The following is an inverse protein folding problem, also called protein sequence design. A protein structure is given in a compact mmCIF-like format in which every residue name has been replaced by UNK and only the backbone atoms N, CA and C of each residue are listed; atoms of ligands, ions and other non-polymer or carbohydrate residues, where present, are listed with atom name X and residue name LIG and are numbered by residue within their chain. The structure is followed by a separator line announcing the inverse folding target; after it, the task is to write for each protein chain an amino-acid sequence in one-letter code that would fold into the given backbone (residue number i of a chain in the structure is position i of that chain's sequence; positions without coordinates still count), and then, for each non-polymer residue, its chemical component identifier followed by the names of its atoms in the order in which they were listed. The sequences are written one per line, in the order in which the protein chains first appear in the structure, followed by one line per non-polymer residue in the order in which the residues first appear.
data_IF_077694484556
#
_entry.id   IF_077694484556
#
_cell.length_a   1.000
_cell.length_b   1.000
_cell.length_c   1.000
_cell.angle_alpha   90.00
_cell.angle_beta   90.00
_cell.angle_gamma   90.00
#
_symmetry.space_group_name_H-M   'P 1'
#
loop_
_entity.id
_entity.type
_entity.pdbx_description
1 polymer ?
#
# COMPACT_ATOMS: atom_id res chain seq x y z
N UNK A 1 -16.92 -76.92 1.89
CA UNK A 1 -16.76 -75.66 1.23
C UNK A 1 -16.83 -74.47 2.58
N UNK A 2 -17.83 -74.71 3.28
CA UNK A 2 -17.98 -73.66 4.12
C UNK A 2 -16.42 -73.15 4.98
N UNK A 3 -15.92 -74.36 5.72
CA UNK A 3 -14.76 -74.49 6.10
C UNK A 3 -13.68 -73.63 4.96
N UNK A 4 -13.44 -74.13 4.39
CA UNK A 4 -12.53 -72.84 3.06
C UNK A 4 -13.18 -71.85 2.98
N UNK A 5 -14.60 -71.37 3.01
CA UNK A 5 -14.56 -70.23 2.94
C UNK A 5 -14.26 -69.15 3.96
N UNK A 6 -14.74 -69.87 5.35
CA UNK A 6 -14.13 -69.12 6.80
C UNK A 6 -12.19 -69.32 6.71
N UNK A 7 -11.73 -70.42 6.34
CA UNK A 7 -10.53 -70.13 5.86
C UNK A 7 -9.93 -69.08 5.09
N UNK A 8 -10.28 -68.73 3.91
CA UNK A 8 -10.07 -67.72 3.00
C UNK A 8 -10.47 -66.54 3.63
N UNK A 9 -11.25 -66.54 4.04
CA UNK A 9 -12.03 -65.20 5.33
C UNK A 9 -10.72 -64.74 6.08
N UNK A 10 -10.74 -65.25 6.88
CA UNK A 10 -9.56 -65.28 7.81
C UNK A 10 -8.16 -64.57 7.50
N UNK A 11 -7.79 -65.17 6.39
CA UNK A 11 -5.95 -65.27 5.77
C UNK A 11 -6.40 -63.61 5.19
N UNK A 12 -7.59 -63.26 4.55
CA UNK A 12 -8.30 -62.27 3.89
C UNK A 12 -7.78 -60.94 4.67
N UNK A 13 -8.65 -61.02 5.79
CA UNK A 13 -8.76 -60.18 6.83
C UNK A 13 -6.93 -59.72 7.24
N UNK A 14 -6.60 -60.99 7.58
CA UNK A 14 -4.94 -60.79 8.07
C UNK A 14 -4.22 -59.99 7.25
N UNK A 15 -3.99 -60.34 5.98
CA UNK A 15 -3.32 -59.66 4.58
C UNK A 15 -3.87 -57.83 4.78
N UNK A 16 -5.19 -57.94 4.34
CA UNK A 16 -5.71 -57.12 4.70
C UNK A 16 -5.18 -55.74 5.67
N UNK A 17 -5.02 -56.51 7.30
CA UNK A 17 -4.71 -55.81 8.46
C UNK A 17 -2.94 -55.29 7.94
N UNK A 18 -2.23 -56.33 7.31
CA UNK A 18 -0.66 -56.35 7.50
C UNK A 18 0.06 -55.63 6.12
N UNK A 19 -1.18 -55.53 5.15
CA UNK A 19 -1.02 -54.14 4.21
C UNK A 19 -0.13 -52.74 4.56
N UNK A 20 0.42 -52.83 3.84
CA UNK A 20 1.25 -51.62 4.37
C UNK A 20 1.29 -50.20 3.48
N UNK A 21 0.63 -50.62 2.33
CA UNK A 21 0.68 -49.37 1.11
C UNK A 21 -0.47 -49.84 0.43
N UNK A 22 -1.02 -48.34 -0.68
CA UNK A 22 -1.93 -48.80 -1.51
C UNK A 22 -1.59 -50.12 -2.54
N UNK A 23 -0.41 -50.04 -2.50
CA UNK A 23 -0.21 -51.20 -3.69
C UNK A 23 -0.73 -52.24 -3.47
N UNK A 24 -0.08 -52.91 -1.93
CA UNK A 24 0.01 -53.94 -1.35
C UNK A 24 -1.33 -54.40 -1.14
N UNK A 25 -2.34 -53.17 -0.68
CA UNK A 25 -3.80 -53.53 -0.12
C UNK A 25 -4.76 -53.66 -1.54
N UNK A 26 -4.18 -53.13 -2.93
CA UNK A 26 -4.84 -53.55 -4.05
C UNK A 26 -4.66 -54.74 -4.67
N UNK A 27 -3.43 -55.68 -4.43
CA UNK A 27 -3.00 -57.07 -4.60
C UNK A 27 -3.86 -57.36 -4.14
N UNK A 28 -3.86 -57.33 -2.48
CA UNK A 28 -4.87 -58.06 -1.61
C UNK A 28 -6.08 -58.33 -1.99
N UNK A 29 -7.04 -57.40 -2.57
CA UNK A 29 -8.11 -56.47 -3.36
C UNK A 29 -8.05 -57.85 -4.44
N UNK A 30 -7.33 -57.61 -5.61
CA UNK A 30 -7.11 -58.46 -6.64
C UNK A 30 -6.96 -60.12 -6.59
N UNK A 31 -6.20 -60.59 -5.37
CA UNK A 31 -5.86 -61.70 -5.57
C UNK A 31 -7.46 -62.57 -4.36
N UNK A 32 -8.21 -61.97 -3.63
CA UNK A 32 -9.06 -62.46 -3.22
C UNK A 32 -10.65 -62.02 -3.69
N UNK A 33 -10.78 -60.74 -4.16
CA UNK A 33 -12.22 -60.46 -4.79
C UNK A 33 -11.68 -60.17 -6.10
N UNK A 34 -10.77 -60.35 -6.79
CA UNK A 34 -10.49 -60.03 -8.28
C UNK A 34 -11.24 -60.83 -9.22
N UNK A 35 -11.35 -61.27 -10.67
CA UNK A 35 -12.51 -61.94 -11.42
C UNK A 35 -11.59 -63.34 -11.91
N UNK A 36 -10.31 -63.17 -11.21
CA UNK A 36 -9.54 -64.80 -10.94
C UNK A 36 -9.41 -64.80 -9.41
N UNK A 37 -9.92 -64.23 -8.43
CA UNK A 37 -10.31 -64.47 -7.14
C UNK A 37 -10.47 -65.59 -6.25
N UNK A 38 -9.80 -65.54 -5.11
CA UNK A 38 -10.54 -67.00 -4.28
C UNK A 38 -11.65 -66.70 -3.79
N UNK A 39 -12.40 -65.81 -3.39
CA UNK A 39 -13.60 -65.61 -3.25
C UNK A 39 -14.55 -65.85 -4.53
N UNK A 40 -14.01 -65.49 -5.42
CA UNK A 40 -14.97 -65.47 -7.00
C UNK A 40 -14.97 -66.73 -7.79
N UNK A 41 -13.47 -67.76 -7.20
CA UNK A 41 -13.49 -68.83 -7.77
C UNK A 41 -14.46 -69.90 -7.01
N UNK A 42 -14.93 -69.79 -5.65
CA UNK A 42 -15.88 -70.55 -4.87
C UNK A 42 -17.48 -69.86 -5.28
N UNK A 43 -17.80 -68.84 -5.40
CA UNK A 43 -18.76 -68.21 -6.43
C UNK A 43 -19.03 -69.19 -7.45
N UNK A 44 -18.16 -69.22 -8.56
CA UNK A 44 -17.88 -70.34 -9.68
C UNK A 44 -18.35 -71.86 -9.61
N UNK A 45 -17.58 -72.27 -8.12
CA UNK A 45 -17.86 -73.52 -7.80
C UNK A 45 -19.14 -73.87 -7.29
N UNK A 46 -20.26 -72.81 -6.68
CA UNK A 46 -21.47 -73.61 -6.76
C UNK A 46 -22.63 -73.98 -7.59
N UNK A 47 -22.30 -73.88 -8.85
CA UNK A 47 -22.78 -74.89 -10.29
C UNK A 47 -22.65 -76.29 -9.55
N UNK A 48 -21.70 -76.59 -9.02
CA UNK A 48 -21.76 -78.09 -8.57
C UNK A 48 -22.51 -78.85 -7.64
N UNK A 49 -23.34 -77.82 -6.71
CA UNK A 49 -24.23 -77.63 -5.35
C UNK A 49 -25.41 -78.25 -5.62
N UNK A 50 -26.11 -78.79 -4.77
CA UNK A 50 -27.58 -79.16 -4.75
C UNK A 50 -28.59 -77.57 -4.86
N UNK A 51 -29.72 -77.74 -5.53
CA UNK A 51 -30.21 -76.70 -5.83
C UNK A 51 -30.90 -76.02 -4.37
N UNK A 52 -30.99 -76.90 -3.20
CA UNK A 52 -31.03 -76.26 -1.89
C UNK A 52 -29.79 -75.17 -1.32
N UNK A 53 -28.84 -76.17 -1.39
CA UNK A 53 -27.83 -75.88 -0.79
C UNK A 53 -26.70 -73.90 -1.27
N UNK A 54 -27.41 -74.38 -2.85
CA UNK A 54 -27.42 -72.78 -3.94
C UNK A 54 -27.46 -71.72 -3.02
N UNK A 55 -28.51 -71.49 -2.84
CA UNK A 55 -29.08 -70.07 -2.07
C UNK A 55 -28.29 -69.93 -0.91
N UNK A 56 -28.34 -70.48 -0.10
CA UNK A 56 -27.53 -70.61 1.10
C UNK A 56 -25.82 -70.25 1.21
N UNK A 57 -25.09 -71.47 0.47
CA UNK A 57 -23.56 -70.74 0.11
C UNK A 57 -23.48 -69.31 -0.26
N UNK A 58 -24.10 -68.85 -1.58
CA UNK A 58 -24.53 -67.94 -2.23
C UNK A 58 -24.97 -66.63 -1.17
N UNK A 59 -25.65 -66.96 -0.45
CA UNK A 59 -25.77 -65.62 0.55
C UNK A 59 -24.25 -65.85 1.60
N UNK A 60 -23.98 -66.56 1.88
CA UNK A 60 -22.40 -66.56 2.75
C UNK A 60 -21.42 -66.35 2.08
N UNK A 61 -21.19 -66.90 0.86
CA UNK A 61 -20.25 -65.85 0.04
C UNK A 61 -20.27 -64.55 -0.14
N UNK A 62 -21.23 -63.98 -0.58
CA UNK A 62 -21.70 -62.49 -0.66
C UNK A 62 -21.28 -61.91 0.75
N UNK A 63 -21.64 -62.47 1.76
CA UNK A 63 -21.35 -61.74 3.36
C UNK A 63 -19.61 -61.78 2.96
N UNK A 64 -19.04 -63.01 2.35
CA UNK A 64 -17.98 -62.50 3.42
C UNK A 64 -17.21 -61.53 2.23
N UNK A 65 -17.67 -61.28 1.03
CA UNK A 65 -17.38 -60.07 0.09
C UNK A 65 -17.49 -58.73 0.73
N UNK A 66 -18.78 -58.56 1.00
CA UNK A 66 -19.03 -57.50 1.71
C UNK A 66 -18.23 -57.50 2.95
N UNK A 67 -17.80 -58.22 4.12
CA UNK A 67 -17.17 -58.30 4.81
C UNK A 67 -15.86 -57.61 4.85
N UNK A 68 -15.22 -58.33 3.38
CA UNK A 68 -13.70 -58.11 2.69
C UNK A 68 -13.91 -56.57 2.37
N UNK A 69 -15.02 -56.14 1.62
CA UNK A 69 -14.67 -54.76 0.96
C UNK A 69 -15.50 -54.06 1.62
N UNK A 70 -15.82 -53.85 2.92
CA UNK A 70 -15.23 -52.99 3.83
C UNK A 70 -14.44 -52.89 5.00
N UNK A 71 -13.74 -54.06 5.24
CA UNK A 71 -11.99 -53.68 5.80
C UNK A 71 -11.25 -53.36 5.00
N UNK A 72 -11.17 -53.57 3.97
CA UNK A 72 -10.85 -52.95 2.69
C UNK A 72 -11.06 -51.47 2.41
N UNK A 73 -11.74 -51.09 2.04
CA UNK A 73 -12.14 -49.52 2.02
C UNK A 73 -11.98 -48.96 3.64
N UNK A 74 -11.93 -49.03 5.04
CA UNK A 74 -11.77 -48.70 6.04
C UNK A 74 -10.32 -48.77 6.22
N UNK A 75 -9.33 -49.47 5.80
CA UNK A 75 -8.16 -50.00 5.45
C UNK A 75 -7.26 -48.91 4.95
N UNK A 76 -8.03 -48.73 3.77
CA UNK A 76 -7.47 -47.45 2.48
C UNK A 76 -8.08 -46.35 3.15
N UNK A 77 -9.28 -46.16 3.54
CA UNK A 77 -9.15 -44.59 3.97
C UNK A 77 -8.51 -43.89 5.64
N UNK A 78 -7.79 -45.05 6.27
CA UNK A 78 -7.66 -44.73 7.33
C UNK A 78 -5.79 -44.54 7.33
N UNK A 79 -5.53 -45.36 6.05
CA UNK A 79 -4.13 -44.87 4.83
C UNK A 79 -3.55 -43.14 4.01
N UNK A 80 -5.08 -43.04 3.75
CA UNK A 80 -5.30 -41.74 3.06
C UNK A 80 -5.44 -40.57 3.82
N UNK A 81 -6.02 -40.76 4.95
CA UNK A 81 -6.15 -40.12 6.23
C UNK A 81 -4.93 -39.72 6.86
N UNK A 82 -3.88 -40.79 6.95
CA UNK A 82 -3.24 -40.40 7.77
C UNK A 82 -1.95 -39.90 6.57
N UNK A 83 -1.80 -40.28 5.69
CA UNK A 83 -1.20 -39.57 4.18
C UNK A 83 -1.66 -38.42 4.39
N UNK A 84 -2.77 -37.66 4.26
CA UNK A 84 -3.12 -36.23 4.47
C UNK A 84 -2.93 -35.52 5.81
N UNK A 85 -3.26 -36.42 6.65
CA UNK A 85 -2.28 -35.80 8.12
C UNK A 85 -0.70 -35.33 8.05
N UNK A 86 0.14 -36.78 7.86
CA UNK A 86 1.34 -36.29 7.61
C UNK A 86 1.60 -34.98 6.72
N UNK A 87 1.18 -34.83 5.26
CA UNK A 87 1.13 -33.59 4.84
C UNK A 87 1.00 -32.13 4.85
N UNK A 88 0.12 -32.78 5.93
CA UNK A 88 -0.09 -30.88 6.77
C UNK A 88 0.52 -30.89 7.91
N UNK A 89 1.06 -32.03 8.21
CA UNK A 89 1.80 -31.43 9.62
C UNK A 89 3.37 -30.92 8.67
N UNK A 90 4.03 -31.38 7.37
CA UNK A 90 5.04 -30.78 6.78
C UNK A 90 4.80 -29.39 5.89
N UNK A 91 3.57 -29.48 5.76
CA UNK A 91 3.12 -28.04 5.30
C UNK A 91 2.93 -27.09 5.94
N UNK A 92 3.03 -26.93 7.37
CA UNK A 92 2.94 -26.38 8.49
C UNK A 92 3.36 -24.99 8.45
N UNK A 93 3.24 -24.47 8.25
CA UNK A 93 3.95 -22.69 8.29
C UNK A 93 3.82 -22.13 9.84
N UNK A 94 4.95 -21.66 10.20
CA UNK A 94 4.54 -20.63 11.62
C UNK A 94 4.14 -19.30 11.55
N UNK A 95 2.80 -19.03 11.46
CA UNK A 95 1.92 -17.96 11.42
C UNK A 95 2.24 -16.62 12.23
N UNK A 96 2.95 -16.82 13.57
CA UNK A 96 3.31 -15.98 14.14
C UNK A 96 4.68 -15.27 13.86
N UNK A 97 5.12 -16.17 12.92
CA UNK A 97 6.11 -15.25 12.43
C UNK A 97 5.73 -13.89 11.47
N UNK A 98 6.11 -12.31 11.66
CA UNK A 98 5.60 -11.17 10.89
C UNK A 98 5.68 -11.22 9.60
N UNK A 99 4.45 -10.72 8.87
CA UNK A 99 4.61 -10.97 7.49
C UNK A 99 5.92 -9.65 7.24
N UNK A 100 6.02 -9.85 5.57
CA UNK A 100 6.36 -8.56 5.00
C UNK A 100 5.84 -7.40 5.49
N UNK A 101 6.10 -6.46 6.18
CA UNK A 101 5.44 -5.03 6.06
C UNK A 101 6.03 -4.33 4.97
N UNK A 102 5.30 -4.19 4.10
CA UNK A 102 5.43 -2.82 3.00
C UNK A 102 6.24 -1.38 3.65
N UNK A 103 7.25 -1.20 2.87
CA UNK A 103 8.30 -0.11 3.20
C UNK A 103 6.63 1.01 3.01
N UNK A 104 6.64 2.06 4.05
CA UNK A 104 5.68 3.14 3.40
C UNK A 104 6.99 3.99 3.26
N UNK A 105 6.72 4.96 2.64
CA UNK A 105 7.17 6.33 2.39
C UNK A 105 6.85 7.03 3.64
N UNK A 106 7.84 8.17 3.45
CA UNK A 106 7.88 9.40 4.36
C UNK A 106 7.49 10.93 3.83
N UNK A 107 6.56 11.54 4.05
CA UNK A 107 6.69 12.99 3.58
C UNK A 107 8.05 13.92 3.45
N UNK A 108 8.20 14.76 2.84
CA UNK A 108 9.55 15.42 2.84
C UNK A 108 9.09 16.68 3.66
N UNK A 109 10.18 17.06 4.78
CA UNK A 109 9.76 18.09 5.68
C UNK A 109 9.49 18.97 5.10
N UNK A 110 10.20 19.45 4.35
CA UNK A 110 9.66 20.91 3.35
C UNK A 110 8.58 20.82 2.98
N UNK A 111 7.64 19.70 2.69
CA UNK A 111 6.32 19.40 2.29
C UNK A 111 5.05 19.70 3.07
N UNK A 112 5.38 18.64 4.37
CA UNK A 112 4.94 18.88 5.47
C UNK A 112 4.83 20.11 6.13
N UNK A 113 5.91 21.34 6.35
CA UNK A 113 5.75 22.55 6.64
C UNK A 113 4.99 23.81 5.25
N UNK A 114 5.26 23.30 4.28
CA UNK A 114 4.39 23.67 3.22
C UNK A 114 3.04 23.83 3.53
N UNK A 115 2.53 23.03 3.57
CA UNK A 115 1.40 22.13 3.78
C UNK A 115 0.57 22.88 5.12
N UNK A 116 1.44 22.76 5.96
CA UNK A 116 1.02 23.91 7.28
C UNK A 116 1.10 25.52 7.41
N UNK A 117 1.85 25.75 6.66
CA UNK A 117 1.50 26.89 6.24
C UNK A 117 0.41 27.21 5.23
N UNK A 118 0.05 26.51 3.81
CA UNK A 118 -1.14 26.74 3.48
C UNK A 118 -2.55 26.41 4.28
N UNK A 119 -2.84 25.27 5.27
CA UNK A 119 -3.80 25.05 6.09
C UNK A 119 -4.13 26.25 6.80
N UNK A 120 -2.77 26.59 7.47
CA UNK A 120 -3.39 28.31 8.59
C UNK A 120 -3.69 29.18 7.28
N UNK A 121 -3.37 29.83 6.59
CA UNK A 121 -3.41 30.95 5.54
C UNK A 121 -5.33 30.46 5.20
N UNK A 122 -5.36 29.42 4.68
CA UNK A 122 -6.30 28.90 4.15
C UNK A 122 -7.81 28.85 5.41
N UNK A 123 -7.56 28.80 6.17
CA UNK A 123 -7.92 28.71 7.55
C UNK A 123 -8.73 30.28 7.92
N UNK A 124 -7.75 31.13 7.21
CA UNK A 124 -8.01 32.87 7.56
C UNK A 124 -8.42 33.59 6.59
N UNK A 125 -8.94 32.71 5.63
CA UNK A 125 -9.43 32.94 4.26
C UNK A 125 -8.75 33.34 3.11
N UNK A 126 -7.24 32.94 3.24
CA UNK A 126 -6.23 33.04 2.07
C UNK A 126 -6.66 32.13 1.07
N UNK A 127 -6.37 32.09 -0.25
CA UNK A 127 -6.51 31.63 -1.31
C UNK A 127 -4.58 31.22 -1.61
N UNK A 128 -4.54 30.05 -2.12
CA UNK A 128 -3.04 29.58 -2.40
C UNK A 128 -2.95 29.64 -3.98
N UNK A 129 -2.02 30.73 -4.32
CA UNK A 129 -1.82 31.38 -5.69
C UNK A 129 -0.66 30.51 -6.47
N UNK A 130 -0.37 29.71 -7.74
CA UNK A 130 0.43 29.51 -8.10
C UNK A 130 1.36 30.54 -9.36
N UNK A 131 2.14 30.26 -9.12
CA UNK A 131 3.22 30.77 -10.77
C UNK A 131 4.63 30.18 -11.53
N UNK A 132 4.48 30.57 -12.75
CA UNK A 132 5.54 29.70 -12.76
C UNK A 132 7.28 29.91 -12.44
N UNK A 133 8.24 29.20 -12.44
CA UNK A 133 9.55 29.26 -11.99
C UNK A 133 10.33 29.92 -12.59
N UNK A 134 10.32 30.24 -14.30
CA UNK A 134 10.83 30.51 -15.37
C UNK A 134 10.11 31.07 -15.24
N UNK A 135 10.00 32.80 -14.90
CA UNK A 135 9.68 33.96 -14.86
C UNK A 135 10.11 34.94 -16.21
N UNK A 136 8.96 35.61 -16.16
CA UNK A 136 9.45 37.24 -17.49
C UNK A 136 10.33 37.96 -16.27
N UNK A 137 11.76 38.81 -16.75
CA UNK A 137 11.59 39.77 -16.16
C UNK A 137 10.94 40.69 -15.58
N UNK A 138 10.09 41.25 -16.63
CA UNK A 138 8.92 42.76 -16.27
C UNK A 138 8.19 41.93 -15.18
N UNK A 139 8.03 40.45 -14.52
CA UNK A 139 6.94 40.35 -13.70
C UNK A 139 7.95 40.00 -12.14
N UNK A 140 9.03 39.85 -12.66
CA UNK A 140 10.23 39.43 -11.54
C UNK A 140 10.32 40.84 -11.08
N UNK A 141 10.80 41.47 -11.96
CA UNK A 141 11.00 42.80 -11.20
C UNK A 141 10.67 44.44 -11.87
N UNK A 142 9.83 44.34 -13.49
CA UNK A 142 9.49 45.63 -13.95
C UNK A 142 8.74 46.15 -12.98
N UNK A 143 7.45 45.33 -12.88
CA UNK A 143 6.23 45.57 -12.08
C UNK A 143 6.29 45.31 -10.38
N UNK A 144 7.04 45.38 -10.18
CA UNK A 144 7.30 45.64 -9.05
C UNK A 144 8.44 46.81 -8.36
N UNK A 145 7.90 47.69 -9.01
CA UNK A 145 8.62 49.38 -9.07
C UNK A 145 10.46 48.62 -9.30
N UNK A 146 11.11 47.89 -9.87
CA UNK A 146 12.51 47.77 -10.14
C UNK A 146 12.45 47.50 -11.33
N UNK A 147 13.14 48.96 -12.66
CA UNK A 147 12.94 49.15 -13.60
C UNK A 147 14.73 48.83 -13.80
N UNK A 148 15.04 48.87 -15.06
CA UNK A 148 16.25 47.75 -15.59
C UNK A 148 17.57 48.35 -14.71
N UNK A 149 17.12 49.83 -14.59
CA UNK A 149 18.51 50.48 -14.46
C UNK A 149 18.65 50.67 -12.63
N UNK A 150 17.92 50.33 -11.84
CA UNK A 150 17.23 50.11 -10.65
C UNK A 150 18.55 49.40 -9.77
N UNK A 151 19.52 50.20 -8.53
CA UNK A 151 20.44 49.24 -8.05
C UNK A 151 20.30 48.04 -7.47
N UNK A 152 19.21 48.22 -6.98
CA UNK A 152 18.64 46.95 -6.56
C UNK A 152 18.64 45.57 -6.42
N UNK A 153 18.35 45.48 -8.10
CA UNK A 153 18.67 44.23 -9.32
C UNK A 153 20.01 43.44 -9.25
N UNK A 154 21.18 44.81 -9.15
CA UNK A 154 22.58 44.10 -9.14
C UNK A 154 22.97 43.22 -7.40
N UNK A 155 21.98 43.65 -6.66
CA UNK A 155 21.85 43.10 -5.60
C UNK A 155 21.02 41.83 -5.15
N UNK A 156 20.61 41.31 -6.22
CA UNK A 156 19.80 40.04 -6.33
C UNK A 156 20.26 39.13 -7.80
N UNK A 157 21.24 38.14 -7.11
CA UNK A 157 21.95 37.36 -7.83
C UNK A 157 21.06 36.52 -8.83
N UNK A 158 20.51 36.86 -9.58
CA UNK A 158 19.63 36.50 -10.42
C UNK A 158 20.04 34.93 -11.42
N UNK A 159 19.11 34.34 -11.76
CA UNK A 159 19.96 33.19 -12.61
C UNK A 159 18.92 33.34 -14.35
N UNK A 160 19.45 34.32 -15.19
CA UNK A 160 18.88 34.93 -16.22
C UNK A 160 19.17 33.39 -17.65
N UNK A 161 18.02 32.87 -18.00
CA UNK A 161 17.91 32.15 -18.77
C UNK A 161 18.26 32.64 -20.45
N UNK A 162 17.13 34.19 -20.86
CA UNK A 162 17.39 35.16 -21.21
C UNK A 162 17.81 36.35 -21.10
N UNK A 163 17.85 37.22 -21.83
CA UNK A 163 17.48 38.38 -21.41
C UNK A 163 16.18 39.11 -20.86
N UNK A 164 15.06 38.17 -21.12
CA UNK A 164 14.19 38.46 -20.56
C UNK A 164 12.99 37.53 -19.80
N UNK A 165 14.05 36.23 -19.71
CA UNK A 165 13.84 35.29 -18.69
C UNK A 165 14.51 34.67 -17.52
N UNK A 166 14.28 34.80 -16.60
CA UNK A 166 14.98 33.74 -15.60
C UNK A 166 14.84 33.01 -14.44
N UNK A 167 15.14 32.25 -13.44
CA UNK A 167 14.70 31.52 -12.78
C UNK A 167 13.95 33.10 -11.28
N UNK A 168 12.97 32.73 -11.06
CA UNK A 168 12.40 33.82 -9.97
C UNK A 168 13.01 34.06 -9.25
N UNK A 169 13.91 35.20 -8.56
CA UNK A 169 14.24 35.48 -7.24
C UNK A 169 13.26 34.94 -5.98
N UNK A 170 12.16 35.52 -6.60
CA UNK A 170 11.21 35.23 -5.21
C UNK A 170 9.83 34.70 -5.28
N UNK A 171 8.87 34.52 -4.82
CA UNK A 171 6.99 34.55 -5.22
C UNK A 171 6.60 35.80 -5.75
N UNK A 172 6.93 37.17 -5.05
CA UNK A 172 5.94 38.17 -6.08
C UNK A 172 5.87 38.36 -7.27
N UNK A 173 6.35 37.90 -8.30
CA UNK A 173 5.62 37.79 -9.39
C UNK A 173 4.25 37.01 -9.66
N UNK A 174 3.76 36.31 -8.48
CA UNK A 174 2.52 35.28 -8.36
C UNK A 174 1.69 36.88 -7.98
N UNK A 175 1.95 37.74 -6.92
CA UNK A 175 1.26 38.45 -6.83
C UNK A 175 0.56 39.46 -7.93
N UNK A 176 1.44 40.23 -8.61
CA UNK A 176 1.78 40.84 -9.85
C UNK A 176 0.33 40.26 -10.75
N UNK A 177 0.95 39.07 -11.11
CA UNK A 177 -0.38 38.02 -11.99
C UNK A 177 -1.98 37.96 -11.48
N UNK A 178 -1.80 37.57 -10.05
CA UNK A 178 -3.00 37.42 -9.53
C UNK A 178 -3.69 38.94 -9.42
N UNK A 179 -2.88 40.28 -9.69
CA UNK A 179 -3.56 41.65 -9.19
C UNK A 179 -3.90 41.70 -10.37
N UNK A 180 -3.25 41.34 -11.92
CA UNK A 180 -3.92 41.35 -13.00
C UNK A 180 -4.92 40.61 -13.98
N UNK A 181 -5.24 39.70 -12.88
CA UNK A 181 -6.53 38.61 -13.37
C UNK A 181 -7.55 39.19 -12.23
N UNK A 182 -7.59 39.65 -11.42
CA UNK A 182 -8.22 40.10 -10.47
C UNK A 182 -9.43 40.79 -11.05
N UNK A 183 -10.72 40.75 -10.54
CA UNK A 183 -11.42 41.92 -11.23
C UNK A 183 -11.35 43.15 -10.21
N UNK A 184 -11.65 44.10 -11.03
CA UNK A 184 -11.12 45.38 -10.43
C UNK A 184 -12.17 45.76 -9.36
N UNK A 185 -11.64 46.39 -8.18
CA UNK A 185 -12.04 46.82 -6.67
C UNK A 185 -12.42 45.67 -6.10
N UNK A 186 -12.26 44.25 -6.31
CA UNK A 186 -12.55 43.41 -5.15
C UNK A 186 -11.47 43.18 -4.30
N UNK A 187 -11.35 42.50 -3.39
CA UNK A 187 -10.81 42.15 -1.73
C UNK A 187 -9.64 41.00 -2.64
N UNK A 188 -8.57 41.17 -2.51
CA UNK A 188 -7.84 40.17 -2.56
C UNK A 188 -6.87 39.37 -1.19
N UNK A 189 -7.20 38.20 -1.00
CA UNK A 189 -6.65 37.63 0.46
C UNK A 189 -5.60 36.51 -0.24
N UNK A 190 -4.27 36.31 -0.69
CA UNK A 190 -3.73 34.90 -1.14
C UNK A 190 -2.24 35.26 -0.45
N UNK A 191 -1.51 33.83 -0.53
CA UNK A 191 -0.12 33.35 -0.25
C UNK A 191 0.01 32.60 -1.61
N UNK A 192 1.42 33.13 -1.57
CA UNK A 192 2.44 32.69 -2.88
C UNK A 192 3.33 31.51 -2.45
N UNK A 193 3.50 30.21 -2.13
CA UNK A 193 4.38 29.14 -1.59
C UNK A 193 5.33 29.22 -3.05
N UNK A 194 6.28 28.64 -2.93
CA UNK A 194 6.89 28.02 -4.22
C UNK A 194 8.38 28.34 -3.85
N UNK A 195 9.25 27.33 -4.72
CA UNK A 195 10.53 27.60 -4.45
C UNK A 195 11.16 28.84 -5.74
N UNK A 196 12.22 29.08 -5.14
CA UNK A 196 12.98 30.52 -5.61
C UNK A 196 14.04 30.18 -5.46
N UNK A 197 15.06 31.10 -6.65
CA UNK A 197 16.61 30.47 -6.97
C UNK A 197 17.41 32.00 -6.82
N UNK A 198 18.35 31.95 -6.34
CA UNK A 198 19.28 32.75 -6.05
C UNK A 198 20.80 32.33 -6.36
N UNK A 199 21.69 33.20 -7.10
CA UNK A 199 22.71 32.58 -7.34
C UNK A 199 24.25 32.99 -6.36
N UNK A 200 23.52 32.33 -5.03
CA UNK A 200 24.38 32.84 -4.12
C UNK A 200 25.52 31.20 -3.98
N UNK A 201 27.03 31.81 -3.47
CA UNK A 201 28.04 31.38 -3.50
C UNK A 201 28.58 30.82 -2.35
N UNK A 202 27.74 30.80 -1.02
CA UNK A 202 28.81 30.15 -0.01
C UNK A 202 27.90 29.30 0.76
N UNK A 203 28.80 28.92 2.14
CA UNK A 203 28.07 27.49 3.26
C UNK A 203 26.85 27.77 3.65
N UNK A 204 26.46 28.98 3.87
CA UNK A 204 25.64 28.80 4.92
C UNK A 204 23.98 29.21 3.40
N UNK A 205 24.13 29.70 2.44
CA UNK A 205 23.15 29.79 1.25
C UNK A 205 22.91 28.48 0.27
N UNK A 206 21.63 28.42 -0.07
CA UNK A 206 21.47 27.08 -1.20
C UNK A 206 20.86 27.87 -2.00
N UNK A 207 21.61 27.58 -3.08
CA UNK A 207 20.79 28.29 -4.49
C UNK A 207 19.12 28.22 -5.14
N UNK A 208 18.77 27.17 -3.84
CA UNK A 208 17.37 27.17 -4.48
C UNK A 208 16.64 26.67 -3.25
N UNK A 209 15.51 27.89 -2.73
CA UNK A 209 14.97 28.01 -0.91
C UNK A 209 13.32 27.82 -1.29
N UNK A 210 12.45 27.81 -0.34
CA UNK A 210 11.30 27.95 -0.14
C UNK A 210 11.17 29.24 0.36
N UNK A 211 9.76 29.96 -0.19
CA UNK A 211 9.67 30.92 0.33
C UNK A 211 7.85 31.02 -0.07
N UNK A 212 7.38 31.65 1.06
CA UNK A 212 5.88 31.89 1.02
C UNK A 212 5.61 33.55 1.47
N UNK A 213 4.42 33.93 0.85
CA UNK A 213 4.70 35.15 0.23
C UNK A 213 2.95 35.59 0.40
N UNK A 214 2.61 36.55 1.26
CA UNK A 214 1.33 36.72 1.64
C UNK A 214 0.89 37.91 0.91
N UNK A 215 -0.20 38.63 0.57
CA UNK A 215 -0.43 39.56 0.16
C UNK A 215 -2.22 39.98 0.47
N UNK A 216 -2.82 40.95 1.40
CA UNK A 216 -3.98 41.43 1.23
C UNK A 216 -4.53 42.55 0.78
N UNK A 217 -5.21 42.75 -0.17
CA UNK A 217 -5.89 44.13 -1.06
C UNK A 217 -7.22 44.33 0.30
N UNK A 218 -7.52 45.03 0.35
CA UNK A 218 -8.91 45.15 1.06
C UNK A 218 -9.56 46.76 1.39
N UNK A 219 -10.55 46.97 1.73
CA UNK A 219 -10.45 48.30 2.32
C UNK A 219 -10.37 48.41 3.79
N UNK A 220 -9.85 49.67 4.64
CA UNK A 220 -9.05 49.54 5.69
C UNK A 220 -8.16 48.93 6.52
N UNK A 221 -7.28 47.87 5.72
CA UNK A 221 -6.48 47.41 5.74
C UNK A 221 -5.04 48.40 6.79
N UNK A 222 -4.86 47.83 7.36
CA UNK A 222 -4.15 48.54 8.51
C UNK A 222 -2.38 47.78 8.65
N UNK A 223 -1.35 49.31 9.38
CA UNK A 223 -0.30 47.83 9.72
C UNK A 223 -0.23 46.87 10.83
N UNK A 224 -1.38 47.53 11.81
CA UNK A 224 -1.98 46.06 12.74
C UNK A 224 -2.22 45.43 12.53
N UNK A 225 -2.91 44.95 11.22
CA UNK A 225 -3.50 43.69 10.45
C UNK A 225 -2.35 42.70 9.98
N UNK A 226 -1.44 43.93 9.36
CA UNK A 226 -0.29 43.07 9.05
C UNK A 226 0.50 42.47 10.42
N UNK A 227 0.93 43.26 11.23
CA UNK A 227 1.64 42.95 12.78
C UNK A 227 0.65 41.28 13.23
N UNK A 228 -0.51 41.92 13.33
CA UNK A 228 -1.28 40.65 13.74
C UNK A 228 -1.44 39.54 12.71
N UNK A 229 -1.46 39.50 12.37
CA UNK A 229 -1.49 38.42 11.14
C UNK A 229 0.07 37.57 11.01
N UNK A 230 0.83 38.54 11.23
CA UNK A 230 2.44 37.75 11.34
C UNK A 230 2.79 37.12 12.73
N UNK A 231 1.78 37.86 13.89
CA UNK A 231 1.97 37.25 15.42
C UNK A 231 1.25 36.33 15.23
N UNK A 232 -0.31 36.00 14.86
CA UNK A 232 -0.44 34.84 14.98
C UNK A 232 0.04 34.01 14.36
N UNK A 233 0.71 33.98 13.12
CA UNK A 233 1.12 32.79 12.41
C UNK A 233 2.18 32.19 12.84
N UNK A 234 3.33 32.89 13.68
CA UNK A 234 4.30 32.58 13.61
C UNK A 234 4.39 31.84 15.37
N UNK A 235 2.87 32.27 16.52
CA UNK A 235 2.44 31.43 17.13
C UNK A 235 2.10 30.59 17.15
N UNK A 236 1.41 30.05 15.91
CA UNK A 236 0.93 28.68 15.29
C UNK A 236 1.90 27.85 14.76
N UNK A 237 3.03 28.08 13.94
CA UNK A 237 3.93 27.63 13.70
C UNK A 237 5.18 27.23 14.92
N UNK A 238 5.63 28.03 15.80
CA UNK A 238 6.28 27.70 17.03
C UNK A 238 6.09 27.84 18.55
N UNK A 239 4.68 27.60 18.34
CA UNK A 239 3.67 27.89 20.03
C UNK A 239 3.76 28.70 20.30
N UNK A 240 2.75 29.15 21.28
CA UNK A 240 2.42 30.03 21.85
C UNK A 240 3.04 31.17 22.93
N UNK A 241 4.47 30.26 23.19
CA UNK A 241 5.30 31.28 24.28
C UNK A 241 5.94 31.88 23.57
N UNK A 242 5.72 31.80 22.06
CA UNK A 242 6.67 33.04 20.89
C UNK A 242 6.61 34.34 21.05
N UNK A 243 8.03 34.77 21.16
CA UNK A 243 7.69 36.21 21.41
C UNK A 243 8.27 36.86 20.21
N UNK A 244 7.42 37.66 19.50
CA UNK A 244 7.91 38.30 18.64
C UNK A 244 8.37 39.98 18.73
N UNK A 245 9.24 40.17 17.58
CA UNK A 245 9.84 41.77 17.73
C UNK A 245 9.70 42.30 16.21
N UNK A 246 9.27 43.48 15.85
CA UNK A 246 8.95 44.19 14.97
C UNK A 246 9.92 45.34 15.01
N UNK A 247 10.63 45.30 13.93
CA UNK A 247 11.75 46.90 13.55
C UNK A 247 11.59 47.41 12.37
N UNK A 248 11.68 48.77 12.22
CA UNK A 248 12.20 49.49 11.02
C UNK A 248 12.83 48.45 10.18
N UNK A 249 12.55 48.79 8.56
CA UNK A 249 13.39 48.21 8.01
C UNK A 249 13.81 48.89 6.62
N UNK A 250 14.27 48.58 5.56
CA UNK A 250 14.27 49.53 4.35
C UNK A 250 14.03 47.99 3.48
N UNK A 251 12.90 47.86 2.42
CA UNK A 251 12.78 46.96 1.99
C UNK A 251 12.27 47.58 0.41
N UNK A 252 13.16 47.40 -0.78
CA UNK A 252 13.11 48.46 -2.12
C UNK A 252 11.79 48.10 -2.65
N UNK A 253 10.93 47.30 -2.24
CA UNK A 253 9.48 46.64 -3.03
C UNK A 253 8.30 47.25 -1.97
N UNK A 254 8.98 47.51 -0.80
CA UNK A 254 7.57 48.13 -0.02
C UNK A 254 7.56 49.76 0.59
N UNK A 255 6.73 50.34 0.59
CA UNK A 255 6.92 51.41 1.30
C UNK A 255 5.27 51.85 1.53
N UNK A 256 5.33 51.91 3.33
CA UNK A 256 6.68 52.13 4.41
C UNK A 256 7.06 50.37 4.43
N UNK A 257 8.18 50.12 5.04
CA UNK A 257 8.97 48.55 5.81
C UNK A 257 9.26 49.18 7.14
#
# INVERSE_FOLDING_TARGET
MEQELQRIKEVALTAIKVATDQQALQDVRVKYLGKKGEVTALLKGLGKLSPEERPKMGALVNAVREALEAELDKIKSSMETAAMNARLEEEKIDITLPGRAPKTGHIHPLTTVNEMIEDFFMKMGYTVEEGPEVEQDYYNFECLNLPKDHPARDMQASFYITENFLLRTHTSPVQARTMQRHEPNSPIRMIAPGKVYRWDYDATHSPVFHQVEGLIIDEHITFADLKGTIETFLRHMFGDETKVRFRTSFFPFTEPS
#
